data_IF_032215625913
#
_entry.id   IF_032215625913
#
_cell.length_a   1.000
_cell.length_b   1.000
_cell.length_c   1.000
_cell.angle_alpha   90.00
_cell.angle_beta   90.00
_cell.angle_gamma   90.00
#
_symmetry.space_group_name_H-M   'P 1'
#
loop_
_entity.id
_entity.type
_entity.pdbx_description
1 polymer ?
#
# COMPACT_ATOMS: atom_id res chain seq x y z
N UNK A 1 1.06 -20.96 14.70
CA UNK A 1 2.30 -20.56 13.89
C UNK A 1 1.17 -19.55 13.80
N UNK A 2 1.85 -18.20 14.19
CA UNK A 2 0.82 -16.16 14.23
C UNK A 2 1.22 -16.14 12.92
N UNK A 3 2.57 -16.40 12.49
CA UNK A 3 2.93 -15.68 10.78
C UNK A 3 1.93 -16.78 9.62
N UNK A 4 1.48 -17.85 10.13
CA UNK A 4 0.43 -17.90 9.12
C UNK A 4 -0.68 -18.27 9.11
N UNK A 5 -0.94 -17.84 10.44
CA UNK A 5 -2.81 -16.93 10.84
C UNK A 5 -2.48 -15.59 9.89
N UNK A 6 -1.54 -14.82 10.36
CA UNK A 6 -1.76 -13.55 9.83
C UNK A 6 -2.01 -13.99 8.62
N UNK A 7 -1.18 -14.71 7.64
CA UNK A 7 -0.97 -14.88 6.24
C UNK A 7 -1.99 -15.08 5.67
N UNK A 8 -3.55 -16.37 6.33
CA UNK A 8 -3.92 -16.67 6.25
C UNK A 8 -5.32 -15.42 6.38
N UNK A 9 -5.50 -14.69 7.22
CA UNK A 9 -6.30 -13.36 6.98
C UNK A 9 -6.16 -12.74 6.10
N UNK A 10 -4.94 -12.60 5.86
CA UNK A 10 -4.88 -11.69 4.23
C UNK A 10 -5.29 -12.34 3.22
N UNK A 11 -5.39 -12.94 3.09
CA UNK A 11 -6.17 -14.21 2.29
C UNK A 11 -7.60 -14.10 2.22
N UNK A 12 -8.24 -14.28 3.43
CA UNK A 12 -9.50 -13.91 3.59
C UNK A 12 -10.11 -12.72 3.28
N UNK A 13 -9.01 -11.70 3.82
CA UNK A 13 -9.38 -10.01 3.38
C UNK A 13 -9.35 -9.99 1.71
N UNK A 14 -8.35 -10.50 1.18
CA UNK A 14 -8.56 -10.22 -0.20
C UNK A 14 -9.33 -10.85 -1.07
N UNK A 15 -10.23 -12.09 -0.41
CA UNK A 15 -11.12 -12.80 -1.32
C UNK A 15 -12.73 -12.35 -0.58
N UNK A 16 -12.50 -11.19 0.67
CA UNK A 16 -14.28 -10.53 0.77
C UNK A 16 -14.72 -11.52 1.76
N UNK A 17 -13.83 -12.16 2.35
CA UNK A 17 -14.28 -13.02 3.87
C UNK A 17 -13.60 -12.24 4.92
N UNK A 18 -14.25 -11.30 5.25
CA UNK A 18 -13.94 -10.18 6.11
C UNK A 18 -14.18 -10.31 7.83
N UNK A 19 -15.26 -11.06 8.18
CA UNK A 19 -15.62 -11.62 9.34
C UNK A 19 -14.62 -12.67 9.65
N UNK A 20 -14.01 -13.63 8.98
CA UNK A 20 -13.16 -14.67 8.93
C UNK A 20 -11.62 -13.95 8.86
N UNK A 21 -11.75 -13.26 8.57
CA UNK A 21 -10.17 -12.60 8.68
C UNK A 21 -10.19 -12.03 10.30
N UNK A 22 -11.14 -11.00 10.20
CA UNK A 22 -11.07 -10.60 11.86
C UNK A 22 -11.08 -11.97 12.90
N UNK A 23 -11.97 -12.87 12.51
CA UNK A 23 -11.48 -14.23 14.02
C UNK A 23 -10.73 -14.42 13.70
N UNK A 24 -9.53 -14.91 12.46
CA UNK A 24 -8.15 -15.23 12.48
C UNK A 24 -6.85 -14.63 13.25
N UNK A 25 -7.41 -13.38 12.73
CA UNK A 25 -6.49 -12.19 13.44
C UNK A 25 -6.16 -11.96 14.69
N UNK A 26 -7.64 -12.10 15.51
CA UNK A 26 -7.33 -12.25 17.01
C UNK A 26 -7.50 -13.01 17.56
N UNK A 27 -7.12 -14.68 17.04
CA UNK A 27 -7.01 -15.27 17.42
C UNK A 27 -5.46 -15.69 17.23
N UNK A 28 -4.77 -14.70 16.22
CA UNK A 28 -3.44 -14.65 16.40
C UNK A 28 -2.96 -13.43 17.39
N UNK A 29 -3.84 -12.46 17.45
CA UNK A 29 -2.95 -11.67 18.61
C UNK A 29 -3.41 -12.09 20.23
N UNK A 30 -4.40 -13.59 20.80
CA UNK A 30 -4.62 -14.10 21.14
C UNK A 30 -3.16 -14.91 21.92
N UNK A 31 -2.67 -15.34 20.96
CA UNK A 31 -0.92 -16.00 21.00
C UNK A 31 0.19 -15.29 20.67
N UNK A 32 -0.05 -14.20 20.10
CA UNK A 32 0.97 -13.21 20.10
C UNK A 32 0.38 -11.80 20.10
N UNK A 33 -0.09 -11.01 21.78
CA UNK A 33 -0.80 -9.59 22.15
C UNK A 33 0.44 -8.68 21.21
N UNK A 34 1.64 -8.66 20.98
CA UNK A 34 2.02 -7.61 20.71
C UNK A 34 2.62 -7.87 19.17
N UNK A 35 1.55 -8.21 18.05
CA UNK A 35 2.17 -8.56 16.78
C UNK A 35 1.58 -7.48 16.02
N UNK A 36 2.43 -6.33 15.04
CA UNK A 36 2.71 -5.06 14.84
C UNK A 36 1.53 -5.51 13.22
N UNK A 37 1.69 -6.33 12.76
CA UNK A 37 1.30 -6.38 11.61
C UNK A 37 0.04 -7.19 11.58
N UNK A 38 -0.42 -7.90 12.88
CA UNK A 38 -1.97 -8.62 12.87
C UNK A 38 -2.78 -7.22 13.49
N UNK A 39 -2.19 -6.28 14.41
CA UNK A 39 -3.06 -4.78 14.96
C UNK A 39 -3.55 -3.91 13.36
N UNK A 40 -2.07 -3.77 13.06
CA UNK A 40 -2.30 -3.26 11.78
C UNK A 40 -3.51 -3.65 10.27
N UNK A 41 -3.19 -4.93 10.55
CA UNK A 41 -4.26 -5.12 9.43
C UNK A 41 -5.73 -5.55 10.34
N UNK A 42 -5.76 -5.70 11.57
CA UNK A 42 -7.20 -5.96 12.43
C UNK A 42 -7.85 -3.94 12.18
N UNK A 43 -7.28 -3.13 12.20
CA UNK A 43 -6.91 -1.39 12.10
C UNK A 43 -7.94 -1.17 10.67
N UNK A 44 -7.01 -2.25 9.66
CA UNK A 44 -7.26 -1.37 8.41
C UNK A 44 -8.91 -2.61 7.68
N UNK A 45 -9.14 -3.77 8.62
CA UNK A 45 -10.06 -4.09 8.29
C UNK A 45 -11.66 -3.98 8.42
N UNK A 46 -11.36 -2.99 9.39
CA UNK A 46 -13.24 -2.09 9.81
C UNK A 46 -13.05 -1.09 10.71
N UNK A 47 -14.29 -0.45 10.63
CA UNK A 47 -14.30 0.53 11.09
C UNK A 47 -14.05 0.67 12.93
N UNK A 48 -13.23 1.26 13.22
CA UNK A 48 -12.97 1.56 14.40
C UNK A 48 -14.44 2.50 15.62
N UNK A 49 -14.76 1.42 15.97
CA UNK A 49 -16.09 2.53 17.09
C UNK A 49 -15.74 2.97 18.61
N UNK A 50 -14.19 2.44 18.78
CA UNK A 50 -13.76 2.74 20.30
C UNK A 50 -12.62 2.84 20.30
N UNK A 51 -11.89 3.53 21.39
CA UNK A 51 -10.57 3.96 21.31
C UNK A 51 -9.94 2.18 21.83
N UNK A 52 -9.90 1.69 22.57
CA UNK A 52 -9.69 0.57 23.23
C UNK A 52 -8.46 -0.18 22.52
N UNK A 53 -8.66 -0.53 21.11
CA UNK A 53 -7.84 -0.74 20.14
C UNK A 53 -6.51 -0.01 20.06
N UNK A 54 -7.19 1.06 19.95
CA UNK A 54 -5.91 2.66 19.65
C UNK A 54 -4.99 2.47 21.09
N UNK A 55 -5.86 2.65 21.94
CA UNK A 55 -4.79 2.03 23.22
C UNK A 55 -3.90 1.18 23.23
N UNK A 56 -4.28 0.48 23.24
CA UNK A 56 -3.41 -0.81 23.20
C UNK A 56 -2.12 -0.75 22.01
N UNK A 57 -2.81 -0.23 21.04
CA UNK A 57 -1.06 -0.40 20.08
C UNK A 57 -0.46 0.63 20.48
N UNK A 58 -0.91 1.85 21.50
CA UNK A 58 -0.31 2.99 21.64
C UNK A 58 0.47 2.41 23.09
N UNK A 59 -0.29 1.52 23.89
CA UNK A 59 1.14 0.85 24.63
C UNK A 59 1.78 0.14 24.27
N UNK A 60 1.96 -0.19 22.98
CA UNK A 60 2.87 -1.76 22.35
C UNK A 60 3.79 -0.41 22.25
N UNK A 61 3.69 0.55 21.12
CA UNK A 61 4.70 1.63 20.29
C UNK A 61 5.46 2.34 22.29
N UNK A 62 4.73 2.44 22.64
CA UNK A 62 5.42 3.27 24.17
C UNK A 62 6.37 2.35 24.64
N UNK A 63 6.20 1.07 25.11
CA UNK A 63 7.31 -0.08 25.62
C UNK A 63 8.42 0.22 24.91
N UNK A 64 8.70 0.67 23.68
CA UNK A 64 10.31 0.52 22.84
C UNK A 64 10.99 -0.70 22.12
N UNK A 65 9.90 -1.61 22.36
CA UNK A 65 10.48 -3.01 22.22
C UNK A 65 10.57 -2.86 20.41
N UNK A 66 9.96 -1.93 19.82
CA UNK A 66 9.62 -2.38 18.26
C UNK A 66 10.36 -2.00 17.67
N UNK A 67 10.88 -2.58 16.29
CA UNK A 67 12.12 -1.68 15.57
C UNK A 67 11.37 -0.81 14.60
N UNK A 68 12.02 -0.10 13.56
CA UNK A 68 11.73 1.29 12.95
C UNK A 68 9.91 0.71 12.25
N UNK A 69 10.00 -0.34 11.71
CA UNK A 69 9.62 -0.79 10.51
C UNK A 69 8.77 -0.96 10.96
N UNK A 70 8.49 -2.36 12.29
CA UNK A 70 6.89 -2.91 13.18
C UNK A 70 6.72 -1.45 13.80
N UNK A 71 7.07 -0.57 14.27
CA UNK A 71 6.34 0.82 14.93
C UNK A 71 5.92 1.82 13.98
N UNK A 72 6.33 1.57 12.97
CA UNK A 72 5.34 1.82 11.36
C UNK A 72 3.98 1.34 11.28
N UNK A 73 4.36 -0.19 11.29
CA UNK A 73 2.65 -0.62 11.30
C UNK A 73 1.87 -0.37 12.67
N UNK A 74 2.45 -0.10 13.39
CA UNK A 74 1.37 0.23 14.91
C UNK A 74 0.99 1.88 14.82
N UNK A 75 1.78 2.81 13.99
CA UNK A 75 1.34 3.99 14.35
C UNK A 75 0.66 4.47 13.23
N UNK A 76 0.37 3.42 12.01
CA UNK A 76 -0.27 3.69 10.61
C UNK A 76 -1.79 3.08 11.08
N UNK A 77 -1.92 1.82 12.15
CA UNK A 77 -3.02 1.48 12.77
C UNK A 77 -3.70 2.47 13.28
N UNK A 78 -2.42 3.15 14.54
CA UNK A 78 -3.25 4.28 15.38
C UNK A 78 -3.94 5.32 14.52
N UNK A 79 -3.60 5.83 13.46
CA UNK A 79 -3.64 6.58 12.31
C UNK A 79 -5.25 6.21 12.02
N UNK A 80 -5.32 5.25 11.27
CA UNK A 80 -6.36 5.22 10.77
C UNK A 80 -7.95 4.67 11.92
N UNK A 81 -7.19 4.47 12.80
CA UNK A 81 -8.49 4.15 14.02
C UNK A 81 -9.18 5.24 13.93
N UNK A 82 -7.95 6.47 14.39
CA UNK A 82 -8.49 7.71 14.84
C UNK A 82 -8.96 8.51 14.22
N UNK A 83 -8.46 8.34 12.68
CA UNK A 83 -9.29 9.00 11.44
C UNK A 83 -10.90 7.90 11.51
N UNK A 84 -10.95 7.38 11.71
CA UNK A 84 -12.68 6.21 11.60
C UNK A 84 -13.53 6.76 13.06
N UNK A 85 -12.61 7.25 13.86
CA UNK A 85 -12.96 8.07 15.35
C UNK A 85 -12.96 9.57 15.16
N UNK A 86 -12.63 10.30 14.27
CA UNK A 86 -13.15 11.66 13.65
C UNK A 86 -12.11 12.36 14.64
N UNK A 87 -11.06 11.54 15.28
CA UNK A 87 -9.83 12.78 15.46
C UNK A 87 -8.58 12.80 14.81
N UNK A 88 -8.95 14.13 14.16
CA UNK A 88 -8.36 14.35 12.83
C UNK A 88 -6.90 14.58 13.31
N UNK A 89 -6.81 15.52 14.08
CA UNK A 89 -5.26 16.02 14.64
C UNK A 89 -4.17 14.44 15.10
N UNK A 90 -5.30 13.83 16.41
CA UNK A 90 -4.15 12.38 16.22
C UNK A 90 -4.22 11.86 15.52
N UNK A 91 -4.95 11.91 14.37
CA UNK A 91 -4.81 10.69 13.57
C UNK A 91 -3.45 11.46 12.54
N UNK A 92 -3.53 12.73 12.29
CA UNK A 92 -2.23 13.13 11.25
C UNK A 92 -1.04 12.93 12.37
N UNK A 93 -0.73 13.06 13.59
CA UNK A 93 -0.25 12.55 14.87
C UNK A 93 0.48 11.64 14.58
N UNK A 94 -0.41 10.72 14.38
CA UNK A 94 0.16 9.22 14.24
C UNK A 94 0.68 8.83 13.08
N UNK A 95 0.17 9.55 11.99
CA UNK A 95 0.46 9.35 10.52
C UNK A 95 1.90 9.52 10.66
N UNK A 96 1.95 10.96 10.94
CA UNK A 96 3.46 11.87 10.70
C UNK A 96 4.34 10.46 11.32
N UNK A 97 4.11 10.33 12.86
CA UNK A 97 4.83 9.27 13.36
C UNK A 97 5.30 7.88 12.69
N UNK A 98 4.47 7.45 12.09
CA UNK A 98 4.41 6.25 10.87
C UNK A 98 5.37 6.50 10.14
N UNK A 99 5.14 7.23 9.41
CA UNK A 99 6.02 8.30 8.44
C UNK A 99 7.32 8.34 8.22
N UNK A 100 7.94 8.86 9.79
CA UNK A 100 8.79 9.17 10.23
C UNK A 100 9.45 8.22 10.64
N UNK A 101 9.01 6.29 11.39
CA UNK A 101 9.39 5.44 11.44
C UNK A 101 9.69 4.71 10.32
N UNK A 102 9.19 4.87 9.19
CA UNK A 102 9.09 4.25 7.97
C UNK A 102 10.38 4.72 7.25
N UNK A 103 10.11 5.88 7.38
CA UNK A 103 11.30 6.52 6.50
C UNK A 103 13.04 6.10 7.36
N UNK A 104 13.07 5.81 8.48
CA UNK A 104 14.27 5.22 8.97
C UNK A 104 14.09 3.90 8.43
N UNK A 105 13.74 3.34 8.16
CA UNK A 105 14.27 1.85 7.25
C UNK A 105 14.16 1.35 5.73
N UNK A 106 14.43 2.88 5.39
CA UNK A 106 15.43 2.55 3.83
C UNK A 106 16.08 3.70 3.66
N UNK A 107 17.08 3.44 2.96
CA UNK A 107 18.04 4.61 2.10
C UNK A 107 17.32 5.28 1.16
N UNK A 108 17.36 6.78 0.93
CA UNK A 108 16.80 6.95 -0.11
C UNK A 108 17.42 8.02 -0.74
N UNK A 109 18.28 8.28 -1.77
CA UNK A 109 18.89 9.01 -2.19
C UNK A 109 18.24 9.79 -3.92
N UNK A 110 17.56 11.06 -3.05
CA UNK A 110 17.13 11.98 -3.97
C UNK A 110 17.95 12.62 -4.97
N UNK A 111 19.11 12.32 -5.27
CA UNK A 111 20.23 12.76 -6.26
C UNK A 111 19.85 11.96 -7.61
N UNK A 112 20.00 10.54 -6.64
CA UNK A 112 19.86 9.30 -7.69
C UNK A 112 18.16 9.31 -8.74
N UNK A 113 17.39 9.91 -7.93
CA UNK A 113 15.89 9.96 -8.61
C UNK A 113 15.91 11.07 -8.90
N UNK A 114 16.66 12.17 -9.00
CA UNK A 114 16.12 13.40 -9.84
C UNK A 114 17.54 13.35 -11.25
N UNK A 115 18.70 12.74 -10.56
CA UNK A 115 19.15 11.94 -12.23
C UNK A 115 19.08 11.18 -12.99
N UNK A 116 17.75 10.58 -12.36
CA UNK A 116 16.88 9.41 -13.70
C UNK A 116 16.16 10.29 -14.13
N UNK A 117 15.19 11.12 -14.13
CA UNK A 117 14.94 12.22 -14.52
C UNK A 117 15.15 12.98 -15.56
N UNK A 118 16.12 13.47 -15.07
CA UNK A 118 17.31 13.64 -16.05
C UNK A 118 17.86 13.04 -17.26
N UNK A 119 18.13 11.87 -16.88
CA UNK A 119 18.46 11.35 -17.98
C UNK A 119 17.24 10.51 -18.74
N UNK A 120 16.28 10.66 -18.52
CA UNK A 120 14.76 10.17 -19.24
C UNK A 120 14.54 11.78 -20.10
N UNK A 121 14.55 13.24 -19.68
CA UNK A 121 14.91 14.11 -20.57
C UNK A 121 16.06 14.05 -21.60
N UNK A 122 17.41 13.66 -21.24
CA UNK A 122 18.43 13.52 -22.15
C UNK A 122 17.98 12.53 -23.00
N UNK A 123 17.65 11.62 -23.17
CA UNK A 123 17.07 10.21 -23.56
C UNK A 123 16.02 10.21 -24.85
N UNK A 124 14.48 10.84 -24.31
CA UNK A 124 13.72 10.69 -25.04
C UNK A 124 13.32 11.82 -25.54
N UNK A 125 14.00 12.57 -26.31
CA UNK A 125 14.34 13.91 -26.48
C UNK A 125 13.37 13.71 -28.17
N UNK A 126 13.01 15.16 -29.04
CA UNK A 126 12.12 14.78 -30.25
C UNK A 126 12.83 13.78 -31.68
N UNK A 127 14.08 14.33 -31.35
CA UNK A 127 14.86 13.94 -32.25
C UNK A 127 15.26 11.91 -32.26
N UNK A 128 15.04 11.70 -30.96
CA UNK A 128 15.19 10.20 -30.71
C UNK A 128 13.94 9.44 -31.11
N UNK A 129 11.99 10.46 -30.96
CA UNK A 129 11.16 9.44 -31.52
C UNK A 129 11.43 9.66 -33.12
N UNK A 130 11.81 11.14 -33.73
CA UNK A 130 11.92 11.12 -35.07
C UNK A 130 12.76 9.86 -35.82
N UNK A 131 13.45 9.74 -35.20
CA UNK A 131 14.64 8.47 -35.13
C UNK A 131 14.73 7.01 -35.13
N UNK A 132 13.27 6.66 -34.00
CA UNK A 132 12.56 5.74 -33.91
C UNK A 132 11.79 5.30 -35.18
N UNK A 133 12.14 3.96 -36.02
CA UNK A 133 11.47 3.33 -36.88
C UNK A 133 10.10 2.72 -36.38
N UNK A 134 9.91 2.37 -37.76
CA UNK A 134 8.35 1.81 -37.49
C UNK A 134 8.51 0.99 -36.30
N UNK A 135 7.56 0.53 -35.27
CA UNK A 135 7.18 -0.08 -34.59
C UNK A 135 5.95 -0.87 -35.00
N UNK A 136 5.85 -2.12 -33.99
CA UNK A 136 5.03 -3.46 -34.47
C UNK A 136 3.37 -2.79 -35.02
N UNK A 137 3.00 -3.03 -36.53
CA UNK A 137 2.01 -2.40 -37.24
C UNK A 137 0.99 -3.51 -36.46
N UNK A 138 0.10 -3.02 -35.19
CA UNK A 138 -1.13 -3.71 -34.53
C UNK A 138 -1.91 -2.24 -34.31
N UNK A 139 -3.21 -2.90 -34.23
CA UNK A 139 -4.27 -1.65 -33.75
C UNK A 139 -4.89 -2.09 -32.44
N UNK A 140 -3.93 -3.76 -31.82
CA UNK A 140 -4.43 -4.50 -31.26
C UNK A 140 -4.54 -3.80 -30.08
N UNK A 141 -3.40 -3.33 -29.52
CA UNK A 141 -3.12 -3.18 -28.19
C UNK A 141 -3.82 -1.70 -27.79
N UNK A 142 -4.14 -1.42 -26.11
CA UNK A 142 -4.54 -0.39 -25.84
C UNK A 142 -3.88 -0.14 -24.64
N UNK A 143 -3.11 0.96 -24.50
CA UNK A 143 -1.69 1.61 -23.65
C UNK A 143 -3.51 2.33 -22.49
N UNK A 144 -3.37 2.44 -21.27
CA UNK A 144 -3.43 3.08 -20.33
C UNK A 144 -2.44 3.65 -19.50
N UNK A 145 -1.95 4.65 -19.42
CA UNK A 145 -0.75 4.76 -19.09
C UNK A 145 -0.87 6.28 -18.08
N UNK A 146 -0.28 6.54 -16.93
CA UNK A 146 -0.64 7.86 -15.44
C UNK A 146 0.31 7.35 -14.35
N UNK A 147 0.34 8.73 -13.98
CA UNK A 147 1.12 8.51 -12.53
C UNK A 147 0.13 7.61 -11.72
N UNK A 148 1.20 6.87 -10.61
CA UNK A 148 0.07 6.22 -9.70
C UNK A 148 -0.72 6.97 -8.86
N UNK A 149 -2.11 6.66 -8.64
CA UNK A 149 -3.19 7.29 -7.97
C UNK A 149 -3.96 7.94 -8.81
N UNK A 150 -3.61 8.09 -10.13
CA UNK A 150 -4.29 9.43 -11.13
C UNK A 150 -5.67 8.56 -11.42
N UNK A 151 -5.92 7.43 -11.57
CA UNK A 151 -7.12 6.61 -12.22
C UNK A 151 -7.55 5.65 -13.01
N UNK A 152 -6.00 5.17 -13.03
CA UNK A 152 -5.51 4.20 -14.26
C UNK A 152 -6.42 2.77 -14.22
N UNK A 153 -6.63 2.56 -12.74
CA UNK A 153 -7.34 0.96 -12.75
C UNK A 153 -9.17 1.71 -13.08
N UNK A 154 -9.52 2.62 -12.82
CA UNK A 154 -10.88 3.02 -13.05
C UNK A 154 -11.31 3.12 -14.62
N UNK A 155 -10.19 4.11 -15.35
CA UNK A 155 -9.81 3.95 -17.07
C UNK A 155 -10.08 2.87 -17.37
N UNK A 156 -9.11 1.85 -16.96
CA UNK A 156 -9.14 0.40 -17.29
C UNK A 156 -10.18 -0.63 -17.42
N UNK A 157 -10.92 -0.22 -15.79
CA UNK A 157 -12.11 -0.72 -15.60
C UNK A 157 -13.51 -0.52 -17.10
N UNK A 158 -13.09 0.69 -17.05
CA UNK A 158 -14.44 1.65 -18.29
C UNK A 158 -14.26 0.70 -19.43
N UNK A 159 -12.96 0.50 -19.63
CA UNK A 159 -12.56 -0.16 -21.57
C UNK A 159 -12.79 -1.07 -21.31
N UNK A 160 -12.75 -2.05 -20.61
CA UNK A 160 -12.81 -3.43 -20.14
C UNK A 160 -14.28 -4.17 -20.22
N UNK A 161 -15.28 -3.08 -19.76
CA UNK A 161 -16.54 -3.15 -19.94
C UNK A 161 -17.12 -3.50 -20.91
N UNK A 162 -16.44 -3.39 -22.13
CA UNK A 162 -16.75 -3.47 -23.57
C UNK A 162 -16.75 -5.28 -23.79
N UNK A 163 -17.13 -6.16 -23.92
CA UNK A 163 -17.08 -7.25 -24.18
C UNK A 163 -15.94 -7.72 -25.76
N UNK A 164 -15.69 -7.26 -26.29
CA UNK A 164 -14.24 -7.40 -26.88
C UNK A 164 -13.31 -6.91 -26.57
N UNK A 165 -12.70 -6.10 -25.28
CA UNK A 165 -11.44 -5.69 -24.48
C UNK A 165 -11.31 -6.73 -23.43
N UNK A 166 -9.86 -7.10 -23.36
CA UNK A 166 -9.84 -7.88 -22.09
C UNK A 166 -8.30 -7.09 -21.47
N UNK A 167 -8.29 -6.87 -20.18
CA UNK A 167 -7.27 -6.80 -19.68
C UNK A 167 -6.12 -7.56 -19.84
N UNK A 168 -4.96 -6.94 -20.03
CA UNK A 168 -3.35 -8.11 -19.18
C UNK A 168 -3.13 -7.63 -17.99
N UNK A 169 -3.46 -6.48 -17.27
CA UNK A 169 -3.02 -6.13 -16.20
C UNK A 169 -2.05 -5.37 -15.99
N UNK A 170 -1.38 -4.96 -15.09
CA UNK A 170 0.05 -4.35 -15.23
C UNK A 170 1.48 -5.59 -15.56
N UNK A 171 1.91 -4.92 -16.58
CA UNK A 171 2.74 -5.82 -17.62
C UNK A 171 4.18 -5.17 -17.23
N UNK A 172 5.09 -6.27 -16.58
CA UNK A 172 6.15 -5.70 -15.81
C UNK A 172 6.89 -5.38 -16.93
N UNK A 173 7.12 -6.09 -18.21
CA UNK A 173 7.97 -6.09 -19.28
C UNK A 173 8.22 -4.45 -19.58
N UNK A 174 7.27 -3.94 -19.54
CA UNK A 174 7.39 -2.76 -19.78
C UNK A 174 7.96 -1.53 -19.09
N UNK A 175 8.02 -2.09 -17.47
CA UNK A 175 8.62 -1.21 -16.31
C UNK A 175 10.30 -1.69 -16.34
N UNK A 176 10.78 -2.68 -16.55
CA UNK A 176 12.43 -2.90 -16.31
C UNK A 176 13.34 -2.21 -17.35
#
# INVERSE_FOLDING_TARGET
NVPFLVNKANCQMYVGELEDSEKTLRRALELAPGNPNAHWILAMLSKATSREHVEEMQKLVKSGRYPPRARAFLWYGIGKELEDLEDWHAAFEAFEQGASARRGTFDFDEQAEIGMYEAFERTYTRDWFAAAGDGFDSAAPIFVVGQPRTGTTLVERIITAHPAVTSAGELKQFGN
#
